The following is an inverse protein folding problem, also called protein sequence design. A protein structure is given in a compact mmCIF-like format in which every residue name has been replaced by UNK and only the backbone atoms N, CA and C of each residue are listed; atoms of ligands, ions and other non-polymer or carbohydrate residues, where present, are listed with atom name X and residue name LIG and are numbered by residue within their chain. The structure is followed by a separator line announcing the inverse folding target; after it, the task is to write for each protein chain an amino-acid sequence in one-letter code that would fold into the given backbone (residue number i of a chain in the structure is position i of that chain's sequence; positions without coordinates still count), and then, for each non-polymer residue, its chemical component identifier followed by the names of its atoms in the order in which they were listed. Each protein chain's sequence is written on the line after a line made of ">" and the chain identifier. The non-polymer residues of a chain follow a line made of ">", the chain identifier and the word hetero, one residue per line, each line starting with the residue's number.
data_IF_998993406706
#
_entry.id   IF_998993406706
#
_cell.length_a   1.000
_cell.length_b   1.000
_cell.length_c   1.000
_cell.angle_alpha   90.00
_cell.angle_beta   90.00
_cell.angle_gamma   90.00
#
_symmetry.space_group_name_H-M   'P 1'
#
loop_
_entity.id
_entity.type
_entity.pdbx_description
1 polymer ?
#
# COMPACT_ATOMS: atom_id res chain seq x y z
N UNK A 1 -0.82 -91.52 17.48
CA UNK A 1 -0.37 -90.44 18.12
C UNK A 1 -0.43 -88.99 16.69
N UNK A 2 -1.73 -88.76 16.02
CA UNK A 2 -2.11 -87.28 15.49
C UNK A 2 -3.18 -87.05 15.50
N UNK A 3 -3.86 -87.60 16.48
CA UNK A 3 -5.75 -87.18 16.07
C UNK A 3 -6.55 -86.38 17.80
N UNK A 4 -5.44 -86.45 18.35
CA UNK A 4 -6.11 -85.54 19.78
C UNK A 4 -4.94 -83.92 19.48
N UNK A 5 -4.51 -83.62 18.64
CA UNK A 5 -3.87 -82.67 18.55
C UNK A 5 -4.50 -81.76 17.98
N UNK A 6 -5.75 -82.18 17.19
CA UNK A 6 -7.15 -81.43 16.59
C UNK A 6 -8.17 -80.66 17.39
N UNK A 7 -8.42 -81.55 18.75
CA UNK A 7 -9.44 -81.02 19.78
C UNK A 7 -9.08 -80.44 20.80
N UNK A 8 -7.84 -80.02 21.16
CA UNK A 8 -7.42 -79.40 22.05
C UNK A 8 -7.12 -77.98 21.89
N UNK A 9 -7.03 -77.65 20.33
CA UNK A 9 -6.81 -76.45 19.75
C UNK A 9 -7.67 -75.53 19.43
N UNK A 10 -8.74 -76.09 19.60
CA UNK A 10 -10.60 -74.90 19.61
C UNK A 10 -10.21 -74.39 20.71
N UNK A 11 -10.52 -74.86 21.45
CA UNK A 11 -10.77 -74.26 23.04
C UNK A 11 -9.96 -73.14 23.49
N UNK A 12 -8.64 -73.57 23.61
CA UNK A 12 -7.99 -72.72 23.68
C UNK A 12 -7.49 -71.32 23.26
N UNK A 13 -7.54 -71.61 21.32
CA UNK A 13 -8.11 -70.41 20.26
C UNK A 13 -9.73 -69.68 20.63
N UNK A 14 -10.73 -70.49 21.07
CA UNK A 14 -11.59 -69.73 21.25
C UNK A 14 -11.32 -68.77 22.31
N UNK A 15 -10.78 -69.01 23.33
CA UNK A 15 -11.10 -68.22 24.64
C UNK A 15 -9.95 -67.19 24.37
N UNK A 16 -8.75 -67.41 23.60
CA UNK A 16 -8.00 -66.01 23.30
C UNK A 16 -8.59 -65.65 22.21
N UNK A 17 -9.75 -66.07 21.06
CA UNK A 17 -10.75 -64.86 20.42
C UNK A 17 -11.49 -64.23 21.76
N UNK A 18 -11.93 -64.63 22.32
CA UNK A 18 -13.25 -64.10 23.52
C UNK A 18 -12.25 -63.10 23.77
N UNK A 19 -11.20 -63.06 24.44
CA UNK A 19 -10.48 -62.22 25.07
C UNK A 19 -9.95 -61.15 24.65
N UNK A 20 -9.24 -61.41 22.91
CA UNK A 20 -9.24 -60.40 21.94
C UNK A 20 -10.48 -59.48 21.54
N UNK A 21 -11.95 -60.48 21.81
CA UNK A 21 -13.26 -59.45 21.25
C UNK A 21 -13.59 -58.44 22.51
N UNK A 22 -13.53 -58.85 23.68
CA UNK A 22 -13.50 -57.84 25.09
C UNK A 22 -12.58 -56.93 24.68
N UNK A 23 -11.03 -57.02 24.64
CA UNK A 23 -9.80 -56.03 24.41
C UNK A 23 -10.69 -55.15 23.01
N UNK A 24 -11.32 -55.45 22.34
CA UNK A 24 -11.19 -54.76 21.19
C UNK A 24 -13.33 -53.69 21.55
N UNK A 25 -13.90 -54.51 22.11
CA UNK A 25 -15.00 -53.52 22.64
C UNK A 25 -14.80 -52.37 23.68
N UNK A 26 -13.85 -52.81 24.78
CA UNK A 26 -13.18 -52.01 25.67
C UNK A 26 -12.23 -50.59 24.67
N UNK A 27 -11.99 -51.26 23.61
CA UNK A 27 -10.91 -49.93 22.93
C UNK A 27 -12.03 -49.72 21.79
N UNK A 28 -13.47 -49.42 21.58
CA UNK A 28 -14.26 -49.22 21.01
C UNK A 28 -14.92 -48.03 21.73
N UNK A 29 -15.24 -48.62 23.12
CA UNK A 29 -16.31 -47.89 23.68
C UNK A 29 -14.88 -46.29 24.26
N UNK A 30 -13.50 -46.65 24.43
CA UNK A 30 -12.72 -45.02 24.60
C UNK A 30 -12.70 -44.69 23.70
N UNK A 31 -12.72 -45.31 22.41
CA UNK A 31 -13.04 -43.96 21.23
C UNK A 31 -14.62 -43.29 20.74
N UNK A 32 -14.97 -44.33 21.78
CA UNK A 32 -16.47 -43.32 21.14
C UNK A 32 -16.37 -42.24 21.92
N UNK A 33 -16.03 -42.74 23.44
CA UNK A 33 -15.99 -41.53 24.54
C UNK A 33 -14.97 -40.22 24.15
N UNK A 34 -14.11 -40.51 23.31
CA UNK A 34 -12.94 -39.64 22.60
C UNK A 34 -13.65 -38.81 21.35
N UNK A 35 -14.44 -39.31 20.69
CA UNK A 35 -15.08 -38.87 19.49
C UNK A 35 -16.51 -37.76 20.34
N UNK A 36 -17.09 -38.43 20.99
CA UNK A 36 -18.19 -37.69 21.91
C UNK A 36 -17.30 -36.20 22.87
N UNK A 37 -15.86 -36.06 23.24
CA UNK A 37 -15.23 -35.02 23.70
C UNK A 37 -15.12 -34.45 22.66
N UNK A 38 -14.56 -34.56 21.44
CA UNK A 38 -14.12 -34.12 20.33
C UNK A 38 -15.33 -33.26 19.66
N UNK A 39 -16.42 -33.58 19.20
CA UNK A 39 -17.65 -33.10 19.09
C UNK A 39 -17.72 -32.01 19.71
N UNK A 40 -17.97 -31.78 20.96
CA UNK A 40 -18.43 -30.58 22.17
C UNK A 40 -17.23 -29.60 22.08
N UNK A 41 -15.77 -30.16 21.85
CA UNK A 41 -14.80 -29.30 21.80
C UNK A 41 -15.23 -28.74 20.20
N UNK A 42 -15.94 -29.23 19.30
CA UNK A 42 -15.55 -28.60 17.82
C UNK A 42 -16.96 -27.66 17.94
N UNK A 43 -17.96 -28.06 18.43
CA UNK A 43 -19.00 -27.00 18.77
C UNK A 43 -18.91 -25.41 19.50
N UNK A 44 -17.98 -25.96 20.59
CA UNK A 44 -17.72 -24.95 21.27
C UNK A 44 -16.64 -23.99 20.80
N UNK A 45 -15.84 -24.46 19.97
CA UNK A 45 -14.71 -23.49 18.89
C UNK A 45 -15.63 -22.82 17.60
N UNK A 46 -16.56 -23.80 17.57
CA UNK A 46 -17.82 -23.15 16.36
C UNK A 46 -18.30 -21.70 16.22
N UNK A 47 -18.98 -22.20 17.52
CA UNK A 47 -19.40 -21.26 18.63
C UNK A 47 -18.84 -19.64 18.99
N UNK A 48 -17.31 -19.34 19.16
CA UNK A 48 -16.19 -18.68 19.19
C UNK A 48 -15.90 -17.62 18.18
N UNK A 49 -16.01 -18.77 16.76
CA UNK A 49 -15.54 -17.93 15.71
C UNK A 49 -16.86 -16.92 14.72
N UNK A 50 -18.10 -17.43 15.15
CA UNK A 50 -19.57 -17.00 14.79
C UNK A 50 -19.96 -15.32 15.53
N UNK A 51 -19.58 -14.21 14.90
CA UNK A 51 -19.96 -12.99 15.53
C UNK A 51 -21.45 -13.17 16.13
N UNK A 52 -21.86 -12.63 17.02
CA UNK A 52 -23.34 -12.77 17.81
C UNK A 52 -24.12 -11.88 17.14
N UNK A 53 -25.80 -12.23 16.92
CA UNK A 53 -26.00 -10.86 16.31
C UNK A 53 -25.95 -9.95 16.61
N UNK A 54 -26.21 -9.80 18.33
CA UNK A 54 -26.01 -8.07 18.95
C UNK A 54 -24.61 -7.73 18.41
N UNK A 55 -23.47 -7.92 18.44
CA UNK A 55 -22.38 -7.74 17.86
C UNK A 55 -22.33 -7.21 16.77
N UNK A 56 -23.01 -8.03 15.65
CA UNK A 56 -23.16 -7.49 14.34
C UNK A 56 -24.08 -6.29 14.71
N UNK A 57 -25.25 -6.32 15.41
CA UNK A 57 -26.01 -4.85 15.30
C UNK A 57 -25.60 -3.86 16.11
N UNK A 58 -24.36 -4.16 16.69
CA UNK A 58 -23.65 -3.18 17.21
C UNK A 58 -22.61 -2.63 16.25
N UNK A 59 -22.01 -3.24 14.99
CA UNK A 59 -21.17 -3.18 14.16
C UNK A 59 -21.76 -2.68 13.02
N UNK A 60 -22.76 -2.78 12.94
CA UNK A 60 -24.18 -2.60 11.66
C UNK A 60 -24.05 -0.96 12.12
N UNK A 61 -24.77 -0.80 13.09
CA UNK A 61 -24.68 0.78 14.01
C UNK A 61 -23.96 1.48 13.86
N UNK A 62 -22.48 1.35 14.31
CA UNK A 62 -21.40 1.88 14.25
C UNK A 62 -20.81 2.36 12.84
N UNK A 63 -21.23 1.30 11.86
CA UNK A 63 -20.94 1.76 10.37
C UNK A 63 -21.96 2.77 10.11
N UNK A 64 -23.07 2.63 10.53
CA UNK A 64 -24.48 3.61 9.91
C UNK A 64 -23.82 5.17 10.46
N UNK A 65 -23.80 5.17 11.57
CA UNK A 65 -23.27 6.37 12.67
C UNK A 65 -21.74 6.96 12.19
N UNK A 66 -20.72 6.42 11.91
CA UNK A 66 -19.64 6.51 11.48
C UNK A 66 -19.73 7.30 10.19
N UNK A 67 -21.57 6.43 9.21
CA UNK A 67 -21.26 7.29 7.44
C UNK A 67 -21.87 8.42 7.70
N UNK A 68 -22.76 8.64 8.51
CA UNK A 68 -23.68 9.69 8.68
C UNK A 68 -22.91 11.30 9.60
N UNK A 69 -21.73 10.72 10.05
CA UNK A 69 -20.28 11.41 10.12
C UNK A 69 -19.66 11.96 9.50
N UNK A 70 -19.15 11.03 8.90
CA UNK A 70 -18.73 11.50 7.46
C UNK A 70 -19.34 12.66 6.47
N UNK A 71 -20.23 12.08 5.80
CA UNK A 71 -21.55 12.85 5.35
C UNK A 71 -20.95 14.45 6.25
N UNK A 72 -22.06 14.09 7.44
CA UNK A 72 -21.46 15.45 7.86
C UNK A 72 -20.40 16.49 7.85
N UNK A 73 -19.27 15.75 8.28
CA UNK A 73 -17.87 16.53 7.83
C UNK A 73 -17.71 17.06 6.93
N UNK A 74 -18.48 16.00 5.59
CA UNK A 74 -18.34 16.43 4.34
C UNK A 74 -18.40 17.54 4.06
N UNK A 75 -20.18 17.88 4.49
CA UNK A 75 -20.60 18.82 4.32
C UNK A 75 -20.21 20.03 4.48
N UNK A 76 -19.71 20.32 5.66
CA UNK A 76 -18.77 21.25 6.04
C UNK A 76 -17.87 21.95 5.58
N UNK A 77 -16.97 20.79 5.73
CA UNK A 77 -15.42 20.52 4.30
C UNK A 77 -16.29 21.72 3.39
N UNK A 78 -17.27 21.07 2.58
CA UNK A 78 -17.95 21.65 1.39
C UNK A 78 -18.45 22.87 1.68
N UNK A 79 -18.98 23.23 2.46
CA UNK A 79 -19.73 24.78 2.89
C UNK A 79 -17.71 25.84 2.71
N UNK A 80 -16.92 24.88 2.99
CA UNK A 80 -15.89 26.19 3.50
C UNK A 80 -15.41 26.06 1.94
N UNK A 81 -15.82 25.76 0.69
CA UNK A 81 -14.68 25.32 -0.59
C UNK A 81 -13.95 24.12 -0.44
N UNK A 82 -13.49 23.29 0.80
CA UNK A 82 -12.77 22.52 0.59
C UNK A 82 -13.13 20.97 0.56
N UNK A 83 -12.93 20.79 -0.55
CA UNK A 83 -13.20 19.15 -1.31
C UNK A 83 -13.01 18.16 -0.10
N UNK A 84 -13.96 17.30 0.01
CA UNK A 84 -14.27 15.98 1.19
C UNK A 84 -13.49 15.08 0.45
N UNK A 85 -13.14 14.81 -0.91
CA UNK A 85 -11.70 13.90 -0.89
C UNK A 85 -10.68 14.28 -1.34
N UNK A 86 -9.63 14.30 -0.51
CA UNK A 86 -8.10 15.11 -1.31
C UNK A 86 -7.38 13.99 -2.25
N UNK A 87 -7.71 14.76 -3.31
CA UNK A 87 -7.54 14.27 -4.70
C UNK A 87 -5.90 14.44 -4.58
N UNK A 88 -4.57 13.70 -4.21
CA UNK A 88 -3.64 13.85 -4.15
C UNK A 88 -3.41 13.33 -5.54
N UNK A 89 -2.87 14.43 -6.61
CA UNK A 89 -2.16 14.48 -7.66
C UNK A 89 -0.74 13.79 -7.34
N UNK A 90 -0.59 12.60 -7.99
CA UNK A 90 1.06 12.14 -7.57
C UNK A 90 1.46 12.88 -8.92
N UNK A 91 3.48 13.26 -8.40
CA UNK A 91 3.83 13.88 -9.56
C UNK A 91 5.00 12.73 -10.00
N UNK A 92 5.59 12.45 -11.51
CA UNK A 92 6.01 11.91 -11.78
C UNK A 92 7.35 12.32 -11.55
N UNK A 93 8.64 10.80 -11.04
CA UNK A 93 9.64 11.09 -10.64
C UNK A 93 10.61 11.38 -11.69
N UNK A 94 11.13 12.10 -11.80
CA UNK A 94 12.40 12.08 -12.10
C UNK A 94 13.62 11.15 -11.70
N UNK A 95 14.48 10.84 -13.60
CA UNK A 95 15.70 9.85 -13.05
C UNK A 95 16.79 10.32 -12.12
N UNK A 96 16.89 11.54 -12.36
CA UNK A 96 17.85 12.12 -11.65
C UNK A 96 17.76 12.52 -10.29
N UNK A 97 16.11 12.47 -9.75
CA UNK A 97 16.27 12.16 -8.23
C UNK A 97 16.73 10.82 -7.89
N UNK A 98 15.73 9.97 -8.13
CA UNK A 98 15.87 8.65 -7.43
C UNK A 98 17.32 8.30 -7.72
N UNK A 99 18.38 8.59 -9.03
CA UNK A 99 18.93 8.11 -8.83
C UNK A 99 20.51 9.05 -8.72
N UNK A 100 19.80 10.16 -7.54
CA UNK A 100 20.73 11.15 -7.21
C UNK A 100 22.71 11.38 -7.09
N UNK A 101 22.20 9.93 -6.44
CA UNK A 101 24.14 9.28 -5.64
C UNK A 101 24.54 9.10 -6.79
N UNK A 102 26.10 9.80 -6.34
CA UNK A 102 27.17 9.53 -7.70
C UNK A 102 27.29 8.13 -8.23
N UNK A 103 27.03 6.93 -7.26
CA UNK A 103 27.00 5.78 -7.18
C UNK A 103 26.25 4.82 -8.29
N UNK A 104 25.38 5.76 -8.99
CA UNK A 104 24.14 5.22 -10.02
C UNK A 104 24.05 6.20 -11.40
N UNK A 105 25.10 7.26 -11.61
CA UNK A 105 25.82 7.71 -12.46
C UNK A 105 25.57 6.89 -14.26
N UNK A 106 26.13 5.85 -13.82
CA UNK A 106 26.33 5.22 -14.92
C UNK A 106 25.00 4.79 -15.68
N UNK A 107 24.19 4.66 -14.92
CA UNK A 107 22.94 3.91 -14.79
C UNK A 107 21.59 5.00 -15.19
N UNK A 108 22.20 6.43 -14.67
CA UNK A 108 21.27 7.33 -15.28
C UNK A 108 21.68 7.82 -16.37
N UNK A 109 23.22 7.98 -16.71
CA UNK A 109 23.72 8.66 -18.52
C UNK A 109 23.01 7.42 -19.39
N UNK A 110 22.71 6.42 -18.81
CA UNK A 110 22.55 5.16 -20.02
C UNK A 110 21.27 5.54 -19.94
N UNK A 111 20.06 5.69 -19.02
CA UNK A 111 18.62 6.17 -19.10
C UNK A 111 18.35 6.96 -19.92
N UNK A 112 19.11 8.28 -19.67
CA UNK A 112 18.88 9.58 -20.23
C UNK A 112 19.14 9.68 -22.01
N UNK A 113 20.54 8.65 -22.13
CA UNK A 113 21.19 8.40 -23.09
C UNK A 113 19.72 7.27 -24.53
N UNK A 114 18.93 7.04 -23.73
CA UNK A 114 17.86 6.11 -24.22
C UNK A 114 16.84 7.41 -24.45
N UNK A 115 16.68 8.86 -23.73
CA UNK A 115 15.83 9.58 -23.80
C UNK A 115 14.22 9.21 -22.97
N UNK A 116 14.69 9.00 -21.61
CA UNK A 116 13.88 8.33 -20.90
C UNK A 116 14.38 9.62 -19.83
N UNK A 117 13.03 10.58 -19.18
CA UNK A 117 13.69 11.57 -17.97
C UNK A 117 12.74 11.00 -16.55
N UNK A 118 11.58 10.48 -16.93
CA UNK A 118 10.78 9.86 -15.62
C UNK A 118 10.63 8.48 -15.77
N UNK A 119 10.81 8.04 -14.10
CA UNK A 119 11.08 6.75 -13.87
C UNK A 119 9.50 5.51 -14.89
N UNK A 120 8.48 6.14 -14.89
CA UNK A 120 7.11 6.05 -15.09
C UNK A 120 7.41 5.49 -16.96
N UNK A 121 8.19 6.16 -17.68
CA UNK A 121 8.59 6.08 -18.75
C UNK A 121 9.17 5.11 -19.10
N UNK A 122 10.26 4.30 -18.44
CA UNK A 122 11.15 3.29 -18.33
C UNK A 122 10.44 2.23 -19.10
N UNK A 123 10.77 1.20 -19.69
CA UNK A 123 10.55 -0.09 -19.76
C UNK A 123 11.37 -0.82 -19.08
N UNK A 124 11.76 -0.98 -17.93
CA UNK A 124 12.32 -1.63 -16.82
C UNK A 124 12.60 -2.78 -16.96
N UNK A 125 11.46 -3.98 -17.44
CA UNK A 125 11.64 -5.56 -17.57
C UNK A 125 12.11 -5.36 -18.86
N UNK A 126 12.47 -4.67 -19.61
CA UNK A 126 12.65 -4.75 -21.15
C UNK A 126 14.41 -4.45 -21.03
N UNK A 127 14.92 -3.69 -20.20
CA UNK A 127 16.31 -2.92 -19.82
C UNK A 127 17.23 -3.80 -18.87
N UNK A 128 16.51 -4.73 -18.26
CA UNK A 128 16.88 -5.31 -17.20
C UNK A 128 18.54 -5.95 -17.61
N UNK A 129 18.45 -6.97 -18.83
CA UNK A 129 19.81 -7.51 -19.07
C UNK A 129 20.76 -6.26 -18.97
N UNK A 130 20.44 -5.21 -20.05
CA UNK A 130 21.34 -3.90 -20.13
C UNK A 130 22.09 -3.26 -18.90
N UNK A 131 20.98 -2.78 -17.90
CA UNK A 131 20.93 -2.08 -16.88
C UNK A 131 21.81 -3.18 -15.88
N UNK A 132 21.80 -4.54 -15.58
CA UNK A 132 22.47 -5.02 -15.02
C UNK A 132 24.22 -5.03 -14.84
N UNK A 133 24.45 -5.03 -16.06
CA UNK A 133 25.92 -5.34 -16.57
C UNK A 133 26.54 -3.81 -16.65
N UNK A 134 25.76 -2.67 -16.28
CA UNK A 134 26.16 -1.52 -15.92
C UNK A 134 26.83 -1.17 -14.62
N UNK A 135 27.96 -0.61 -14.10
CA UNK A 135 28.34 -0.28 -12.13
C UNK A 135 27.57 0.12 -12.02
N UNK A 136 26.92 -0.82 -10.54
CA UNK A 136 25.60 -1.12 -9.95
C UNK A 136 24.42 -0.87 -10.40
N UNK A 137 24.27 -1.29 -11.41
CA UNK A 137 23.15 -1.92 -11.99
C UNK A 137 22.02 -2.76 -11.06
N UNK A 138 22.57 -3.47 -10.28
CA UNK A 138 21.96 -4.81 -10.09
C UNK A 138 20.99 -3.79 -8.48
N UNK A 139 21.95 -2.77 -8.00
CA UNK A 139 21.81 -1.99 -7.13
C UNK A 139 20.31 -0.78 -7.54
N UNK A 140 20.48 -0.75 -8.73
CA UNK A 140 20.14 0.58 -9.14
C UNK A 140 18.49 -0.17 -9.87
N UNK A 141 18.56 -1.24 -10.49
CA UNK A 141 17.37 -2.26 -9.76
C UNK A 141 16.35 -2.60 -8.71
N UNK A 142 17.19 -2.77 -7.80
CA UNK A 142 16.61 -2.96 -6.50
C UNK A 142 15.97 -1.66 -6.24
N UNK A 143 17.18 -0.62 -5.83
CA UNK A 143 16.21 0.66 -5.83
C UNK A 143 14.51 1.25 -6.43
N UNK A 144 14.99 0.68 -8.05
CA UNK A 144 13.55 0.58 -8.93
C UNK A 144 12.49 0.20 -8.23
N UNK A 145 13.08 -1.45 -8.04
CA UNK A 145 12.02 -2.45 -7.03
C UNK A 145 11.54 -1.93 -5.80
N UNK A 146 12.31 -1.04 -4.92
CA UNK A 146 11.98 -0.27 -3.63
C UNK A 146 10.93 0.65 -3.98
N UNK A 147 11.02 1.08 -4.85
CA UNK A 147 10.28 2.73 -5.60
C UNK A 147 8.92 2.16 -6.02
N UNK A 148 9.07 0.97 -7.09
CA UNK A 148 7.29 0.33 -6.82
C UNK A 148 6.66 0.15 -5.56
N UNK A 149 7.41 -0.28 -4.69
CA UNK A 149 6.90 -0.60 -3.66
C UNK A 149 6.70 -0.10 -2.36
N UNK A 150 6.52 1.78 -2.73
CA UNK A 150 6.60 2.87 -2.19
C UNK A 150 7.66 2.69 -0.86
N UNK A 151 8.64 2.00 -0.96
CA UNK A 151 9.72 2.07 -0.44
C UNK A 151 11.11 3.47 -0.73
N UNK A 152 10.72 3.87 -0.45
CA UNK A 152 11.85 5.44 -0.47
C UNK A 152 11.43 6.39 0.19
N UNK A 153 12.94 7.26 0.40
CA UNK A 153 13.24 8.50 1.22
C UNK A 153 12.32 9.68 1.27
N UNK A 154 12.06 10.34 2.04
CA UNK A 154 11.43 11.02 2.44
C UNK A 154 11.43 12.47 1.56
N UNK A 155 12.55 12.73 0.53
CA UNK A 155 12.55 13.55 -0.50
C UNK A 155 12.09 13.23 -1.80
N UNK A 156 12.08 11.68 -2.00
CA UNK A 156 11.40 11.36 -3.15
C UNK A 156 9.81 11.05 -2.75
N UNK A 157 9.31 10.59 -1.49
CA UNK A 157 7.81 10.65 -1.07
C UNK A 157 7.30 12.02 -0.49
N UNK A 158 8.25 13.25 -0.83
CA UNK A 158 7.73 14.79 -0.58
C UNK A 158 7.55 14.95 -1.63
N UNK A 159 8.44 14.91 -2.38
CA UNK A 159 8.74 15.55 -3.95
C UNK A 159 7.17 14.61 -4.40
N UNK A 160 6.90 13.29 -4.61
CA UNK A 160 5.85 12.32 -5.40
C UNK A 160 4.34 13.17 -5.02
N UNK A 161 4.64 13.47 -3.92
CA UNK A 161 3.11 14.01 -3.24
C UNK A 161 2.97 15.65 -3.28
N UNK A 162 4.39 16.32 -3.38
CA UNK A 162 3.71 17.61 -3.07
C UNK A 162 4.21 18.57 -4.71
N UNK A 163 5.25 18.11 -5.25
CA UNK A 163 5.95 18.52 -6.64
C UNK A 163 7.19 19.11 -5.94
N UNK A 164 7.71 19.78 -7.20
CA UNK A 164 9.03 20.64 -6.63
C UNK A 164 8.40 21.71 -5.86
N UNK A 165 9.80 22.13 -5.22
CA UNK A 165 9.95 23.35 -4.67
C UNK A 165 9.52 24.58 -5.86
N UNK A 166 8.86 25.80 -5.08
CA UNK A 166 8.08 27.11 -5.91
C UNK A 166 9.56 27.80 -6.36
N UNK A 167 10.45 27.46 -5.36
CA UNK A 167 12.21 28.79 -5.58
C UNK A 167 12.47 27.45 -6.54
N UNK A 168 12.54 27.08 -7.00
CA UNK A 168 13.57 26.33 -8.48
C UNK A 168 12.45 26.44 -9.23
N UNK A 169 11.36 26.45 -9.36
CA UNK A 169 10.38 26.79 -10.59
C UNK A 169 10.19 28.42 -11.20
N UNK A 170 9.82 29.34 -9.80
CA UNK A 170 9.71 30.60 -10.26
C UNK A 170 10.83 31.48 -9.65
N UNK A 171 11.75 31.00 -9.18
CA UNK A 171 13.03 31.30 -9.07
C UNK A 171 13.23 32.75 -7.62
N UNK A 172 13.90 33.12 -7.16
CA UNK A 172 13.46 34.08 -5.70
C UNK A 172 13.82 35.60 -6.10
N UNK A 173 12.87 35.85 -7.18
CA UNK A 173 11.76 37.09 -6.76
C UNK A 173 11.35 37.44 -6.41
N UNK A 174 11.63 39.25 -5.30
CA UNK A 174 11.51 39.35 -4.10
C UNK A 174 9.99 39.38 -3.96
N UNK A 175 9.01 40.09 -4.78
CA UNK A 175 7.52 39.36 -4.42
C UNK A 175 6.77 38.29 -4.48
N UNK A 176 7.34 37.42 -5.06
CA UNK A 176 6.78 36.01 -5.14
C UNK A 176 7.34 35.25 -3.82
N UNK A 177 8.63 35.57 -3.55
CA UNK A 177 9.26 34.95 -2.46
C UNK A 177 8.64 35.24 -0.85
N UNK A 178 8.16 36.67 -1.01
CA UNK A 178 7.75 37.11 0.09
C UNK A 178 5.95 36.49 0.16
N UNK A 179 5.13 36.52 -0.95
CA UNK A 179 4.30 35.97 -1.52
C UNK A 179 4.23 34.39 -0.79
N UNK A 180 4.90 33.68 -0.76
CA UNK A 180 5.52 32.50 -0.73
C UNK A 180 5.93 32.30 0.93
N UNK A 181 6.62 33.30 1.35
CA UNK A 181 7.12 32.80 3.07
C UNK A 181 5.48 33.37 3.50
N UNK A 182 4.82 34.24 3.51
CA UNK A 182 3.62 34.94 4.22
C UNK A 182 2.41 33.70 3.84
N UNK A 183 2.70 33.18 3.05
CA UNK A 183 1.23 31.85 3.01
C UNK A 183 1.93 30.44 3.47
N UNK A 184 3.35 30.51 3.78
CA UNK A 184 3.91 28.94 4.24
C UNK A 184 3.90 28.48 2.83
N UNK A 185 4.30 28.56 1.53
CA UNK A 185 3.92 27.86 0.41
C UNK A 185 4.96 27.55 -0.19
N UNK A 186 5.64 26.20 -0.19
CA UNK A 186 6.61 25.75 -0.44
C UNK A 186 6.99 24.78 -1.37
N UNK A 187 6.10 24.40 -2.04
CA UNK A 187 5.86 23.45 -2.90
C UNK A 187 4.90 23.34 -4.45
N UNK A 188 4.56 23.05 -5.27
CA UNK A 188 3.64 23.17 -6.25
C UNK A 188 2.53 22.50 -6.32
N UNK A 189 2.06 22.08 -5.38
CA UNK A 189 1.13 21.35 -5.04
C UNK A 189 0.40 22.23 -3.87
N UNK A 190 0.83 23.11 -3.48
CA UNK A 190 0.77 24.61 -2.63
C UNK A 190 0.02 25.36 -3.35
N UNK A 191 0.18 25.61 -4.58
CA UNK A 191 -0.83 26.39 -5.39
C UNK A 191 -1.99 25.61 -6.25
N UNK A 192 -2.18 24.82 -5.95
CA UNK A 192 -2.96 24.25 -7.14
C UNK A 192 -4.74 25.19 -6.23
N UNK A 193 -4.86 25.43 -5.28
CA UNK A 193 -6.37 25.90 -4.76
C UNK A 193 -5.96 27.81 -4.64
N UNK A 194 -4.75 28.40 -4.83
CA UNK A 194 -4.93 29.46 -4.56
C UNK A 194 -4.86 30.01 -6.40
N UNK A 195 -5.94 31.34 -5.48
CA UNK A 195 -6.15 32.44 -6.96
C UNK A 195 -5.34 33.21 -6.93
N UNK A 196 -3.66 32.95 -7.89
CA UNK A 196 -2.77 33.82 -8.31
C UNK A 196 -3.04 35.21 -8.52
N UNK A 197 -3.99 35.78 -9.00
CA UNK A 197 -4.56 37.23 -8.56
C UNK A 197 -4.38 37.79 -7.74
N UNK A 198 -4.19 37.14 -6.54
CA UNK A 198 -3.95 37.83 -5.02
C UNK A 198 -2.17 38.40 -5.10
N UNK A 199 -1.44 38.27 -6.03
CA UNK A 199 -0.18 38.76 -6.62
C UNK A 199 -0.60 40.10 -6.88
N UNK A 200 -1.31 40.51 -7.32
CA UNK A 200 -1.40 42.04 -7.67
C UNK A 200 -2.05 42.68 -6.24
N UNK A 201 -2.04 42.46 -4.69
CA UNK A 201 -1.51 42.84 -3.43
C UNK A 201 -0.67 42.88 -3.44
N UNK A 202 0.29 42.02 -3.87
CA UNK A 202 2.32 42.12 -3.74
C UNK A 202 2.67 43.16 -4.32
N UNK A 203 1.95 43.82 -5.59
CA UNK A 203 2.20 44.84 -6.81
C UNK A 203 2.59 44.23 -7.89
N UNK A 204 2.38 42.97 -8.01
CA UNK A 204 3.20 42.02 -9.46
C UNK A 204 2.06 42.81 -10.57
N UNK A 205 2.47 42.84 -11.75
CA UNK A 205 1.82 43.44 -12.88
C UNK A 205 1.26 42.35 -13.26
N UNK A 206 0.44 42.70 -14.41
CA UNK A 206 -0.51 41.49 -14.64
C UNK A 206 -0.09 40.42 -15.79
N UNK A 207 1.31 40.60 -16.43
CA UNK A 207 2.50 39.97 -17.06
C UNK A 207 2.75 39.10 -16.52
N UNK A 208 3.68 39.06 -15.02
CA UNK A 208 3.75 38.75 -14.29
C UNK A 208 2.59 37.57 -13.59
N UNK A 209 1.45 38.07 -13.42
CA UNK A 209 0.66 36.82 -12.77
C UNK A 209 0.39 35.94 -13.85
N UNK A 210 -0.01 36.65 -14.74
CA UNK A 210 0.13 35.56 -16.04
C UNK A 210 1.34 34.45 -16.48
N UNK A 211 2.07 34.87 -16.48
CA UNK A 211 3.37 34.12 -16.45
C UNK A 211 3.40 33.26 -15.48
N UNK A 212 3.15 33.55 -13.81
CA UNK A 212 3.07 32.40 -13.34
C UNK A 212 2.08 31.38 -13.21
N UNK A 213 0.40 32.15 -13.49
CA UNK A 213 -0.37 31.06 -14.10
C UNK A 213 -0.22 30.08 -14.84
N UNK A 214 0.58 30.61 -16.28
CA UNK A 214 0.54 29.93 -17.24
C UNK A 214 2.09 28.58 -16.75
N UNK A 215 2.88 28.83 -15.88
CA UNK A 215 4.08 28.42 -15.57
C UNK A 215 3.21 27.19 -14.35
N UNK A 216 2.18 27.34 -14.00
CA UNK A 216 1.62 26.41 -12.90
C UNK A 216 0.99 25.62 -13.70
N UNK A 217 0.28 26.05 -14.68
CA UNK A 217 -0.72 24.88 -15.68
C UNK A 217 0.27 24.20 -16.30
N UNK A 218 1.07 24.43 -16.82
CA UNK A 218 2.21 23.67 -18.08
C UNK A 218 2.76 22.95 -17.00
N UNK A 219 3.17 23.09 -15.64
CA UNK A 219 3.82 22.46 -14.77
C UNK A 219 3.04 21.32 -13.93
N UNK A 220 1.87 21.64 -14.33
CA UNK A 220 0.90 20.03 -13.80
C UNK A 220 0.50 19.42 -15.19
N UNK A 221 0.56 19.73 -16.18
CA UNK A 221 -0.26 19.33 -17.34
C UNK A 221 1.44 18.27 -17.46
N UNK A 222 2.38 18.48 -17.34
CA UNK A 222 3.88 17.74 -17.60
C UNK A 222 3.65 16.85 -16.78
N UNK A 223 4.26 16.93 -15.27
CA UNK A 223 4.64 16.93 -14.34
C UNK A 223 3.55 15.53 -13.47
N UNK A 224 2.11 15.85 -13.50
CA UNK A 224 1.39 14.74 -12.47
C UNK A 224 1.39 13.54 -13.53
N UNK A 225 1.28 12.89 -12.54
CA UNK A 225 0.68 11.13 -13.36
C UNK A 225 -1.18 12.20 -13.65
N UNK A 226 -1.16 10.89 -14.48
CA UNK A 226 -2.48 10.92 -15.02
C UNK A 226 -3.67 9.92 -14.50
#
# INVERSE_FOLDING_TARGET
>A
MSLLSSLFGSKEVEKENLEKIERLEQKILGKEKEIERLILELETVNNSTKIKPRQLEIFEKNVKDSREEINRLNSVLKSFGIPSKKQYYKYKVELSKLYSASRFREVLDFLLAKGYIFISDVPFSSLQDEIIILKNGEEALKRHSDYLQDNYDWEIATYRNKGEKLIKIFGRGKKLTQFFSEYYLEYMDDLDRIDLNILAQYGCDAELIQEVKEKREQYYLEQREQ
#
